data_IF_934317055693
#
_entry.id   IF_934317055693
#
_cell.length_a   1.000
_cell.length_b   1.000
_cell.length_c   1.000
_cell.angle_alpha   90.00
_cell.angle_beta   90.00
_cell.angle_gamma   90.00
#
_symmetry.space_group_name_H-M   'P 1'
#
loop_
_entity.id
_entity.type
_entity.pdbx_description
1 polymer ?
#
# COMPACT_ATOMS: atom_id res chain seq x y z
N UNK A 1 -21.56 -13.09 10.53
CA UNK A 1 -22.40 -12.55 10.77
C UNK A 1 -23.73 -12.58 11.58
N UNK A 2 -24.58 -13.28 11.07
CA UNK A 2 -25.49 -14.28 10.43
C UNK A 2 -26.58 -13.72 9.50
N UNK A 3 -27.74 -14.01 9.85
CA UNK A 3 -28.79 -13.06 8.78
C UNK A 3 -29.32 -11.26 8.71
N UNK A 4 -28.53 -11.44 9.80
CA UNK A 4 -29.15 -9.67 10.56
C UNK A 4 -27.45 -9.49 11.55
N UNK A 5 -26.41 -8.86 10.97
CA UNK A 5 -25.51 -8.63 11.25
C UNK A 5 -25.60 -7.18 12.31
N UNK A 6 -26.05 -6.67 12.33
CA UNK A 6 -26.98 -5.74 13.95
C UNK A 6 -26.33 -6.28 14.95
N UNK A 7 -27.59 -7.51 15.25
CA UNK A 7 -27.35 -8.67 16.44
C UNK A 7 -26.53 -9.36 16.71
N UNK A 8 -24.98 -9.62 15.66
CA UNK A 8 -24.20 -10.11 16.10
C UNK A 8 -23.03 -9.05 16.65
N UNK A 9 -22.59 -10.21 17.69
CA UNK A 9 -21.41 -9.74 18.65
C UNK A 9 -19.81 -9.21 17.81
N UNK A 10 -20.16 -10.37 16.82
CA UNK A 10 -18.74 -9.92 16.20
C UNK A 10 -18.49 -8.64 15.21
N UNK A 11 -19.55 -8.12 14.67
CA UNK A 11 -19.65 -6.92 13.79
C UNK A 11 -19.67 -5.58 14.69
N UNK A 12 -18.94 -4.97 14.80
CA UNK A 12 -18.94 -3.67 15.81
C UNK A 12 -19.53 -2.17 14.59
N UNK A 13 -19.59 -1.08 15.56
CA UNK A 13 -20.01 -0.17 14.88
C UNK A 13 -18.87 0.99 14.79
N UNK A 14 -19.86 1.79 13.87
CA UNK A 14 -18.74 3.33 13.27
C UNK A 14 -18.75 4.32 14.51
N UNK A 15 -17.23 4.30 14.84
CA UNK A 15 -16.56 5.01 16.08
C UNK A 15 -17.51 6.09 16.80
N UNK A 16 -18.00 6.92 16.06
CA UNK A 16 -18.98 8.31 16.51
C UNK A 16 -19.40 8.70 15.42
N UNK A 17 -20.64 9.84 15.44
CA UNK A 17 -21.58 10.02 14.64
C UNK A 17 -21.37 10.56 13.57
N UNK A 18 -20.15 11.46 13.81
CA UNK A 18 -19.30 12.80 12.95
C UNK A 18 -19.12 11.89 11.58
N UNK A 19 -18.20 10.55 12.02
CA UNK A 19 -18.07 9.41 11.02
C UNK A 19 -18.77 9.02 10.35
N UNK A 20 -20.14 8.44 11.29
CA UNK A 20 -21.73 7.84 10.72
C UNK A 20 -22.02 8.72 9.52
N UNK A 21 -22.37 9.74 9.78
CA UNK A 21 -23.08 10.96 8.68
C UNK A 21 -21.74 11.03 7.31
N UNK A 22 -20.69 10.93 7.87
CA UNK A 22 -19.12 10.93 6.37
C UNK A 22 -19.93 9.78 5.75
N UNK A 23 -20.09 8.46 6.47
CA UNK A 23 -20.13 7.47 5.27
C UNK A 23 -21.31 7.17 4.29
N UNK A 24 -22.43 7.91 5.41
CA UNK A 24 -23.73 7.49 4.37
C UNK A 24 -23.94 8.97 3.49
N UNK A 25 -23.19 9.86 3.29
CA UNK A 25 -22.95 11.04 2.09
C UNK A 25 -21.84 10.27 1.18
N UNK A 26 -22.05 9.63 1.45
CA UNK A 26 -20.81 8.79 0.09
C UNK A 26 -21.30 8.36 -0.97
N UNK A 27 -22.44 7.76 -0.26
CA UNK A 27 -23.33 6.70 -1.50
C UNK A 27 -24.57 7.48 -1.76
N UNK A 28 -25.33 6.95 -2.74
CA UNK A 28 -26.79 6.90 -2.75
C UNK A 28 -27.70 5.26 -3.38
N UNK A 29 -28.98 5.93 -2.77
CA UNK A 29 -29.68 4.57 -2.70
C UNK A 29 -29.57 3.39 -4.02
N UNK A 30 -29.65 4.00 -5.45
CA UNK A 30 -29.47 3.78 -6.24
C UNK A 30 -28.37 3.10 -6.96
N UNK A 31 -27.11 3.18 -5.79
CA UNK A 31 -26.04 2.54 -6.19
C UNK A 31 -26.28 0.82 -5.12
N UNK A 32 -26.81 1.18 -4.53
CA UNK A 32 -26.66 -0.15 -3.64
C UNK A 32 -27.08 -1.16 -4.12
N UNK A 33 -26.29 -2.31 -4.17
CA UNK A 33 -26.19 -3.78 -4.89
C UNK A 33 -26.94 -4.53 -3.67
N UNK A 34 -26.42 -4.78 -2.88
CA UNK A 34 -26.91 -5.14 -1.08
C UNK A 34 -26.36 -4.59 -0.13
N UNK A 35 -27.51 -4.69 1.07
CA UNK A 35 -27.20 -4.17 2.46
C UNK A 35 -27.88 -2.94 2.47
N UNK A 36 -26.67 -1.70 2.52
CA UNK A 36 -27.63 -0.61 2.92
C UNK A 36 -28.67 -0.07 3.81
N UNK A 37 -28.86 -0.79 4.93
CA UNK A 37 -29.46 -0.74 5.99
C UNK A 37 -28.40 0.33 7.26
N UNK A 38 -29.33 1.48 7.64
CA UNK A 38 -28.14 2.32 8.74
C UNK A 38 -29.30 2.27 10.13
N UNK A 39 -28.51 2.11 11.32
CA UNK A 39 -28.99 3.05 12.04
C UNK A 39 -28.23 3.71 13.09
N UNK A 40 -29.33 5.04 12.89
CA UNK A 40 -27.87 6.02 13.83
C UNK A 40 -27.71 6.40 15.04
N UNK A 41 -29.05 5.64 15.83
CA UNK A 41 -28.86 5.30 17.11
C UNK A 41 -28.22 4.72 17.56
N UNK A 42 -27.92 3.31 17.02
CA UNK A 42 -26.57 2.40 17.22
C UNK A 42 -25.51 2.75 16.52
N UNK A 43 -25.06 3.75 15.82
CA UNK A 43 -24.10 3.97 14.72
C UNK A 43 -23.45 2.43 13.79
N UNK A 44 -24.69 2.08 13.68
CA UNK A 44 -24.77 1.21 12.49
C UNK A 44 -25.55 1.28 11.51
N UNK A 45 -24.28 0.19 10.64
CA UNK A 45 -24.07 0.35 8.78
C UNK A 45 -23.77 -1.28 8.48
N UNK A 46 -25.23 -1.34 7.81
CA UNK A 46 -25.06 -2.69 7.50
C UNK A 46 -23.47 -2.96 6.05
N UNK A 47 -22.86 -4.31 6.12
CA UNK A 47 -21.98 -4.84 5.25
C UNK A 47 -22.84 -3.76 3.95
N UNK A 48 -22.07 -3.06 2.99
CA UNK A 48 -23.05 -2.92 2.18
C UNK A 48 -21.82 -2.41 0.65
N UNK A 49 -22.47 -3.34 -0.67
CA UNK A 49 -22.13 -2.95 -1.90
C UNK A 49 -22.64 -2.34 -2.37
N UNK A 50 -21.84 -1.41 -3.61
CA UNK A 50 -22.09 -0.30 -3.93
C UNK A 50 -22.21 -0.70 -5.31
N UNK A 51 -22.58 -0.13 -6.37
CA UNK A 51 -22.07 0.08 -7.74
C UNK A 51 -21.60 1.02 -8.05
N UNK A 52 -20.47 1.54 -8.66
CA UNK A 52 -20.24 3.05 -8.91
C UNK A 52 -19.14 2.85 -9.98
N UNK A 53 -19.19 4.32 -10.51
CA UNK A 53 -18.66 5.29 -11.64
C UNK A 53 -17.05 5.59 -11.33
N UNK A 54 -16.19 5.64 -11.99
CA UNK A 54 -15.11 6.31 -11.91
C UNK A 54 -14.73 7.51 -11.40
N UNK A 55 -15.63 8.14 -11.05
CA UNK A 55 -15.79 9.70 -10.71
C UNK A 55 -16.64 9.49 -9.30
N UNK A 56 -17.20 8.54 -8.84
CA UNK A 56 -17.91 8.72 -7.93
C UNK A 56 -17.02 9.00 -6.15
N UNK A 57 -17.69 9.86 -6.13
CA UNK A 57 -17.16 10.43 -4.42
C UNK A 57 -17.10 9.54 -4.02
N UNK A 58 -17.02 8.19 -3.27
CA UNK A 58 -16.48 6.85 -2.46
C UNK A 58 -15.46 6.77 -3.27
N UNK A 59 -14.81 7.13 -4.36
CA UNK A 59 -13.48 6.54 -5.00
C UNK A 59 -12.63 7.44 -4.82
N UNK A 60 -12.79 9.04 -3.82
CA UNK A 60 -11.79 9.90 -3.85
C UNK A 60 -11.31 9.79 -2.78
N UNK A 61 -11.28 9.17 -1.27
CA UNK A 61 -10.75 8.96 -0.32
C UNK A 61 -11.00 7.65 0.17
N UNK A 62 -10.04 7.40 1.36
CA UNK A 62 -10.33 5.91 2.32
C UNK A 62 -11.59 5.59 3.15
N UNK A 63 -12.42 4.69 2.91
CA UNK A 63 -13.59 4.43 3.32
C UNK A 63 -14.23 4.52 4.44
N UNK A 64 -12.69 3.50 5.40
CA UNK A 64 -13.23 3.12 6.66
C UNK A 64 -14.26 3.05 6.88
N UNK A 65 -15.00 2.37 6.68
CA UNK A 65 -16.23 1.90 7.00
C UNK A 65 -16.70 0.85 5.89
N UNK A 66 -17.81 -0.17 6.36
CA UNK A 66 -18.83 -1.77 5.64
C UNK A 66 -18.90 -0.95 4.58
N UNK A 67 -18.58 -0.08 3.88
CA UNK A 67 -19.01 -0.17 2.21
C UNK A 67 -17.63 -1.06 1.33
N UNK A 68 -18.24 -1.27 0.37
CA UNK A 68 -17.30 -2.21 -0.76
C UNK A 68 -17.88 -1.58 -2.27
N UNK A 69 -17.63 -0.70 -2.57
CA UNK A 69 -17.69 -0.10 -4.28
C UNK A 69 -17.00 -1.21 -5.33
N UNK A 70 -17.61 -1.64 -6.17
CA UNK A 70 -17.74 -2.16 -7.09
C UNK A 70 -17.61 -1.48 -8.25
N UNK A 71 -16.28 -1.36 -8.88
CA UNK A 71 -16.30 -0.70 -10.12
C UNK A 71 -15.58 -1.63 -11.37
N UNK A 72 -16.82 -1.77 -12.12
CA UNK A 72 -16.65 -2.48 -13.76
C UNK A 72 -15.55 -2.16 -14.66
N UNK A 73 -14.57 -2.91 -15.43
CA UNK A 73 -13.69 -2.52 -16.09
C UNK A 73 -13.98 -3.36 -17.44
N UNK A 74 -13.79 -3.65 -18.46
CA UNK A 74 -14.05 -4.73 -19.91
C UNK A 74 -13.21 -5.86 -19.70
N UNK A 75 -11.83 -5.48 -19.27
CA UNK A 75 -10.87 -6.41 -19.42
C UNK A 75 -9.91 -6.09 -18.18
N UNK A 76 -8.75 -6.67 -17.77
CA UNK A 76 -7.78 -6.52 -16.89
C UNK A 76 -6.43 -5.24 -17.42
N UNK A 77 -6.40 -4.79 -18.27
CA UNK A 77 -6.19 -3.93 -18.72
C UNK A 77 -6.36 -2.15 -18.68
N UNK A 78 -7.56 -2.38 -18.70
CA UNK A 78 -8.72 -1.26 -18.47
C UNK A 78 -8.27 -0.89 -16.53
N UNK A 79 -8.37 -2.10 -15.86
CA UNK A 79 -8.54 -2.11 -14.73
C UNK A 79 -7.31 -1.61 -14.04
N UNK A 80 -5.61 -2.06 -14.62
CA UNK A 80 -4.73 -1.65 -14.46
C UNK A 80 -4.32 -0.11 -14.64
N UNK A 81 -4.51 -0.07 -15.64
CA UNK A 81 -4.86 1.70 -16.07
C UNK A 81 -5.41 2.54 -15.26
N UNK A 82 -6.71 2.10 -14.78
CA UNK A 82 -7.81 3.17 -14.00
C UNK A 82 -6.55 2.89 -12.80
N UNK A 83 -6.18 1.75 -12.26
CA UNK A 83 -5.40 1.55 -10.66
C UNK A 83 -3.55 2.39 -11.26
N UNK A 84 -3.70 2.42 -12.28
CA UNK A 84 -1.90 3.64 -12.28
C UNK A 84 -2.15 5.22 -12.18
N UNK A 85 -3.80 5.48 -12.92
CA UNK A 85 -3.90 6.39 -12.89
C UNK A 85 -4.07 7.31 -11.49
N UNK A 86 -4.53 6.39 -10.69
CA UNK A 86 -4.43 6.82 -9.00
C UNK A 86 -3.33 6.89 -8.33
N UNK A 87 -3.74 7.37 -6.78
CA UNK A 87 -2.31 7.07 -6.04
C UNK A 87 -2.43 6.09 -5.88
N UNK A 88 -0.83 5.81 -5.27
CA UNK A 88 -0.44 4.46 -4.93
C UNK A 88 -0.92 3.72 -3.60
N UNK A 89 -1.89 2.39 -3.80
CA UNK A 89 -2.34 2.42 -2.92
C UNK A 89 -1.37 1.81 -1.71
N UNK A 90 -1.96 1.97 -0.71
CA UNK A 90 -1.09 0.94 0.94
C UNK A 90 -1.25 -0.73 0.68
N UNK A 91 -2.48 -1.20 0.42
CA UNK A 91 -2.93 -2.60 -0.21
C UNK A 91 -3.40 -2.91 -1.79
N UNK A 92 -2.98 -4.03 -2.34
CA UNK A 92 -3.73 -4.82 -3.12
C UNK A 92 -4.13 -5.74 -3.41
N UNK A 93 -5.14 -6.38 -3.65
CA UNK A 93 -5.12 -7.60 -3.07
C UNK A 93 -5.95 -8.32 -4.85
N UNK A 94 -5.50 -9.43 -5.47
CA UNK A 94 -5.89 -10.04 -6.53
C UNK A 94 -6.08 -11.45 -6.49
N UNK A 95 -7.30 -11.87 -6.79
CA UNK A 95 -7.62 -12.84 -7.05
C UNK A 95 -7.91 -13.46 -8.61
N UNK A 96 -7.06 -14.05 -8.54
CA UNK A 96 -6.91 -15.12 -9.89
C UNK A 96 -6.12 -16.56 -9.93
N UNK A 97 -6.39 -17.43 -10.36
CA UNK A 97 -5.39 -18.82 -10.62
C UNK A 97 -4.37 -18.59 -12.08
N UNK A 98 -4.92 -17.88 -12.79
CA UNK A 98 -3.77 -17.43 -14.06
C UNK A 98 -2.29 -16.54 -13.72
N UNK A 99 -1.25 -17.55 -13.59
CA UNK A 99 -0.30 -17.21 -13.04
C UNK A 99 0.54 -15.86 -13.53
N UNK A 100 -0.20 -15.97 -15.05
CA UNK A 100 0.69 -15.03 -15.88
C UNK A 100 0.18 -13.07 -15.81
N UNK A 101 -1.34 -13.79 -15.22
CA UNK A 101 -1.80 -12.33 -14.74
C UNK A 101 -1.42 -12.12 -13.11
N UNK A 102 -1.12 -12.88 -12.62
CA UNK A 102 -0.26 -12.38 -11.28
C UNK A 102 0.82 -11.88 -11.15
N UNK A 103 1.56 -12.41 -12.27
CA UNK A 103 3.36 -11.78 -12.68
C UNK A 103 2.82 -10.30 -13.35
N UNK A 104 2.36 -10.29 -13.82
CA UNK A 104 2.26 -8.99 -14.71
C UNK A 104 1.61 -8.11 -13.70
N UNK A 105 0.47 -8.33 -12.84
CA UNK A 105 0.10 -7.45 -11.79
C UNK A 105 1.18 -6.67 -10.57
N UNK A 106 2.07 -7.88 -10.35
CA UNK A 106 3.07 -7.56 -9.26
C UNK A 106 4.23 -6.87 -10.15
N UNK A 107 4.33 -7.16 -11.06
CA UNK A 107 5.46 -6.54 -12.26
C UNK A 107 4.47 -4.63 -12.50
N UNK A 108 3.40 -4.80 -12.44
CA UNK A 108 3.06 -3.45 -13.10
C UNK A 108 2.87 -2.68 -11.58
N UNK A 109 1.78 -3.29 -11.00
CA UNK A 109 1.12 -2.16 -9.31
C UNK A 109 2.20 -1.98 -8.81
N UNK A 110 2.58 -0.53 -8.28
CA UNK A 110 3.24 -0.60 -6.98
C UNK A 110 2.60 -0.05 -5.94
N UNK A 111 2.68 -0.82 -5.21
CA UNK A 111 1.66 -0.59 -4.10
C UNK A 111 2.31 -0.96 -2.70
N UNK A 112 2.07 -0.67 -1.31
CA UNK A 112 2.70 -0.45 -0.23
C UNK A 112 2.67 -2.33 0.24
N UNK A 113 1.77 -3.16 0.08
CA UNK A 113 1.89 -4.33 0.17
C UNK A 113 0.87 -5.29 -1.00
N UNK A 114 0.97 -6.36 -1.01
CA UNK A 114 0.37 -7.26 -2.19
C UNK A 114 -0.18 -8.61 -1.76
N UNK A 115 -1.29 -9.14 -1.69
CA UNK A 115 -1.92 -10.28 -1.12
C UNK A 115 -2.61 -10.71 -2.88
N UNK A 116 -2.34 -12.19 -3.05
CA UNK A 116 -2.77 -12.85 -3.89
C UNK A 116 -3.75 -14.08 -3.47
N UNK A 117 -4.49 -13.94 -3.51
CA UNK A 117 -5.97 -14.75 -3.73
C UNK A 117 -6.57 -15.03 -2.17
N UNK A 118 -6.21 -13.99 -1.54
CA UNK A 118 -6.49 -13.81 0.07
C UNK A 118 -6.62 -11.94 0.38
N UNK A 119 -6.64 -11.67 1.19
CA UNK A 119 -6.75 -10.48 1.96
C UNK A 119 -6.39 -10.53 3.40
N UNK A 120 -5.35 -8.95 3.62
CA UNK A 120 -5.59 -8.95 4.81
C UNK A 120 -4.39 -9.69 5.14
N UNK A 121 -4.57 -11.15 4.86
CA UNK A 121 -3.40 -11.97 5.75
C UNK A 121 -1.59 -11.76 6.01
N UNK A 122 -1.35 -10.98 4.69
CA UNK A 122 0.07 -10.31 4.64
C UNK A 122 0.45 -9.16 5.72
N UNK A 123 -0.99 -8.85 6.33
CA UNK A 123 -0.17 -8.05 7.60
C UNK A 123 0.18 -8.66 9.00
N UNK A 124 -0.05 -10.10 9.15
CA UNK A 124 -0.27 -11.40 10.21
C UNK A 124 1.64 -11.51 10.77
N UNK A 125 2.28 -11.35 9.43
CA UNK A 125 3.46 -11.74 9.68
C UNK A 125 4.34 -10.87 9.78
N UNK A 126 5.46 -11.25 10.44
CA UNK A 126 6.91 -10.25 11.09
C UNK A 126 7.49 -10.50 9.98
N UNK A 127 7.50 -11.46 8.99
CA UNK A 127 8.54 -11.87 7.97
C UNK A 127 8.33 -10.40 6.73
N UNK A 128 6.99 -10.05 6.76
CA UNK A 128 6.65 -9.19 5.57
C UNK A 128 6.74 -7.74 5.99
N UNK A 129 7.35 -6.91 5.30
CA UNK A 129 7.21 -5.35 5.89
C UNK A 129 5.50 -5.10 5.84
N UNK A 130 5.13 -4.05 6.52
CA UNK A 130 3.84 -3.19 6.11
C UNK A 130 3.90 -2.22 5.55
N UNK A 131 3.23 -1.43 4.75
CA UNK A 131 3.55 0.22 5.11
C UNK A 131 2.98 0.47 3.57
N UNK A 132 2.85 1.62 3.50
CA UNK A 132 2.45 2.49 2.45
C UNK A 132 3.93 3.03 1.04
N UNK A 133 3.34 3.59 0.08
CA UNK A 133 4.15 4.19 -1.02
C UNK A 133 3.73 5.78 -1.62
N UNK A 134 4.93 6.42 -2.08
CA UNK A 134 4.34 7.87 -1.85
C UNK A 134 3.00 8.06 -1.38
N UNK A 135 2.08 8.48 -1.55
CA UNK A 135 0.61 8.81 -1.00
C UNK A 135 0.09 8.22 0.38
N UNK A 136 0.45 6.75 -0.10
CA UNK A 136 -0.10 5.74 1.28
C UNK A 136 1.03 5.82 2.13
N UNK A 137 2.06 6.35 1.99
CA UNK A 137 2.27 6.18 2.89
C UNK A 137 3.65 6.25 3.26
N UNK A 138 4.59 6.41 3.75
CA UNK A 138 6.19 6.33 4.12
C UNK A 138 6.92 5.57 5.60
N UNK A 139 8.13 4.85 5.20
CA UNK A 139 8.51 3.91 6.06
C UNK A 139 7.49 2.31 6.28
N UNK A 140 8.16 1.66 6.67
CA UNK A 140 7.51 -0.03 7.07
C UNK A 140 8.06 -0.49 8.38
N UNK A 141 7.00 -1.38 8.55
CA UNK A 141 7.08 -1.77 10.36
C UNK A 141 6.97 -3.09 9.84
N UNK A 142 6.90 -4.04 11.00
CA UNK A 142 6.89 -5.55 11.35
C UNK A 142 8.45 -5.67 11.58
N UNK A 143 8.58 -6.58 12.25
CA UNK A 143 9.93 -7.44 12.90
C UNK A 143 11.24 -6.20 12.72
N UNK A 144 11.73 -7.28 11.89
CA UNK A 144 13.57 -6.33 11.09
C UNK A 144 13.26 -5.00 10.73
N UNK A 145 12.23 -4.90 9.74
CA UNK A 145 11.78 -3.57 9.19
C UNK A 145 11.72 -2.49 10.29
N UNK A 146 10.94 -2.64 11.65
CA UNK A 146 10.17 -1.43 12.19
C UNK A 146 11.98 -1.24 12.54
N UNK A 147 13.14 -1.98 13.21
CA UNK A 147 14.06 -1.67 13.82
C UNK A 147 14.98 -0.86 12.47
N UNK A 148 14.58 -1.44 11.35
CA UNK A 148 16.01 -0.52 10.36
C UNK A 148 15.21 0.78 9.94
N UNK A 149 13.27 0.98 10.15
CA UNK A 149 13.03 2.21 10.11
C UNK A 149 13.61 2.67 11.08
N UNK A 150 13.66 3.27 12.51
CA UNK A 150 13.63 3.68 13.44
C UNK A 150 15.32 3.61 14.06
N UNK A 151 15.91 3.22 12.69
CA UNK A 151 17.45 2.94 13.09
C UNK A 151 18.28 3.62 12.03
N UNK A 152 19.54 4.34 12.10
CA UNK A 152 20.18 4.55 11.38
C UNK A 152 21.11 3.97 11.00
N UNK A 153 21.76 3.64 9.96
CA UNK A 153 23.33 3.21 10.04
C UNK A 153 24.30 3.67 9.94
N UNK A 154 24.98 3.94 10.74
CA UNK A 154 26.23 5.00 10.51
C UNK A 154 27.39 4.06 9.46
N UNK A 155 27.66 4.75 8.68
CA UNK A 155 29.38 4.18 7.96
C UNK A 155 30.41 4.67 8.88
N UNK A 156 31.38 3.54 8.90
CA UNK A 156 32.69 3.76 9.22
C UNK A 156 33.39 3.30 8.78
N UNK A 157 34.71 4.17 8.09
CA UNK A 157 35.34 2.97 7.45
C UNK A 157 36.57 3.49 8.65
N UNK A 158 37.50 1.81 8.62
CA UNK A 158 38.73 2.30 9.26
C UNK A 158 40.49 1.82 8.12
N UNK A 159 40.93 2.52 9.07
CA UNK A 159 42.22 2.73 7.58
C UNK A 159 43.43 2.46 8.81
N UNK A 160 44.76 1.31 7.98
CA UNK A 160 45.32 1.36 8.52
C UNK A 160 46.70 3.03 7.62
N UNK A 161 47.35 2.95 9.18
CA UNK A 161 48.39 3.59 8.47
C UNK A 161 49.60 2.79 7.65
N UNK A 162 49.79 2.08 7.90
CA UNK A 162 50.62 1.17 7.39
C UNK A 162 51.16 1.41 5.44
N UNK A 163 49.76 1.33 4.99
CA UNK A 163 49.76 2.11 3.82
C UNK A 163 48.63 3.00 3.47
N UNK A 164 49.79 4.04 2.87
CA UNK A 164 49.48 5.44 1.97
C UNK A 164 49.74 5.70 0.60
N UNK A 165 48.42 5.64 0.07
CA UNK A 165 49.18 5.88 -1.31
C UNK A 165 48.95 7.20 -1.62
N UNK A 166 50.33 7.63 -2.09
CA UNK A 166 50.27 9.51 -2.27
C UNK A 166 49.53 9.48 -3.82
N UNK A 167 48.80 9.02 -4.49
CA UNK A 167 48.05 8.97 -5.48
C UNK A 167 46.84 9.72 -4.44
N UNK A 168 46.70 10.12 -3.59
CA UNK A 168 45.16 10.61 -2.77
C UNK A 168 45.44 12.13 -2.51
N UNK A 169 47.09 12.39 -2.89
CA UNK A 169 47.41 13.59 -1.92
C UNK A 169 47.52 14.72 -3.23
N UNK A 170 47.66 15.79 -3.34
CA UNK A 170 48.12 16.70 -4.99
C UNK A 170 49.63 16.63 -4.41
N UNK A 171 50.65 17.08 -5.23
CA UNK A 171 49.85 17.12 -7.23
C UNK A 171 49.65 16.19 -7.83
N UNK A 172 48.44 16.40 -8.37
CA UNK A 172 47.65 15.33 -9.04
C UNK A 172 48.11 14.67 -10.44
N UNK A 173 49.08 15.53 -11.20
CA UNK A 173 50.21 16.02 -11.73
C UNK A 173 50.02 14.41 -12.92
N UNK A 174 49.50 14.10 -14.14
CA UNK A 174 49.57 13.02 -14.95
C UNK A 174 48.84 11.70 -13.97
N UNK A 175 48.40 11.86 -12.61
CA UNK A 175 47.64 10.75 -12.37
C UNK A 175 46.51 10.43 -12.63
N UNK A 176 45.33 11.38 -13.32
CA UNK A 176 44.11 11.34 -13.43
C UNK A 176 43.27 9.99 -13.78
N UNK A 177 44.48 9.50 -15.01
CA UNK A 177 43.92 8.22 -15.62
C UNK A 177 44.12 6.76 -14.46
N UNK A 178 45.04 7.21 -13.84
CA UNK A 178 45.29 6.11 -12.79
C UNK A 178 43.99 6.20 -11.90
N UNK A 179 43.78 7.55 -11.22
CA UNK A 179 42.59 6.99 -10.27
C UNK A 179 41.19 6.93 -11.18
N UNK A 180 41.30 7.49 -12.13
CA UNK A 180 40.00 6.78 -13.06
C UNK A 180 39.95 5.26 -13.47
N UNK A 181 40.71 4.42 -13.41
CA UNK A 181 41.38 2.90 -13.67
C UNK A 181 40.62 2.67 -12.28
N UNK A 182 41.50 2.94 -11.01
CA UNK A 182 40.94 3.11 -9.15
C UNK A 182 39.04 2.64 -9.27
N UNK A 183 38.60 4.17 -9.52
CA UNK A 183 37.39 4.10 -10.04
C UNK A 183 36.73 3.20 -10.39
N UNK A 184 36.71 2.80 -11.33
CA UNK A 184 36.12 1.83 -12.48
C UNK A 184 36.14 0.46 -11.57
N UNK A 185 37.39 -0.03 -10.99
CA UNK A 185 37.50 -1.33 -10.72
C UNK A 185 36.82 -1.30 -8.73
N UNK A 186 36.11 -0.61 -7.96
CA UNK A 186 35.78 -0.14 -6.90
C UNK A 186 34.30 0.45 -7.03
N UNK A 187 34.22 0.87 -7.45
CA UNK A 187 33.01 1.78 -7.99
C UNK A 187 32.12 1.03 -8.76
#
# INVERSE_FOLDING_TARGET
YTENPQNSSDYGRIINYSHFKRLQSLYTREQILLGGHADEKDLYISPTVLQVDDDSTIMQDEIFGPLLPILEKKNLNEGLKYVLAKDKPLATYLFTKDKCIQEKVIATISTGGMCINDTIIHISTNFLPFGGVGMSGMGRYHGKFSFECFSYKKSVMKRSFLLDFNLRYPPYGGKLWLIKRFLRWFG
#
